data_IF_823339615467
#
_entry.id   IF_823339615467
#
_cell.length_a   1.000
_cell.length_b   1.000
_cell.length_c   1.000
_cell.angle_alpha   90.00
_cell.angle_beta   90.00
_cell.angle_gamma   90.00
#
_symmetry.space_group_name_H-M   'P 1'
#
loop_
_entity.id
_entity.type
_entity.pdbx_description
1 polymer ?
#
# COMPACT_ATOMS: atom_id res chain seq x y z
N UNK A 1 17.99 -5.86 62.01
CA UNK A 1 16.70 -5.72 62.77
C UNK A 1 15.55 -6.69 61.70
N UNK A 2 14.57 -7.48 61.90
CA UNK A 2 14.11 -8.32 61.16
C UNK A 2 13.56 -8.21 59.56
N UNK A 3 14.34 -9.30 59.36
CA UNK A 3 13.64 -9.88 58.04
C UNK A 3 12.13 -10.49 58.12
N UNK A 4 11.27 -10.12 58.05
CA UNK A 4 10.36 -10.87 57.38
C UNK A 4 9.92 -12.17 56.38
N UNK A 5 9.74 -13.34 56.47
CA UNK A 5 9.96 -14.60 55.25
C UNK A 5 8.27 -14.48 55.50
N UNK A 6 7.40 -14.31 54.01
CA UNK A 6 6.41 -14.69 53.81
C UNK A 6 6.34 -16.13 53.33
N UNK A 7 6.03 -17.15 53.93
CA UNK A 7 5.70 -18.34 52.90
C UNK A 7 4.08 -18.42 52.34
N UNK A 8 4.61 -18.61 51.09
CA UNK A 8 3.53 -19.12 49.96
C UNK A 8 3.46 -20.44 50.48
N UNK A 9 2.23 -20.79 50.05
CA UNK A 9 1.61 -22.17 50.65
C UNK A 9 1.03 -22.35 48.79
N UNK A 10 1.64 -23.59 48.34
CA UNK A 10 1.20 -23.91 46.97
C UNK A 10 -0.45 -25.23 47.14
N UNK A 11 -1.33 -24.67 46.75
CA UNK A 11 -2.43 -25.39 46.94
C UNK A 11 -2.46 -26.33 45.35
N UNK A 12 -2.56 -27.76 45.02
CA UNK A 12 -2.61 -28.56 44.36
C UNK A 12 -3.79 -28.74 43.75
N UNK A 13 -4.55 -28.30 42.81
CA UNK A 13 -5.88 -28.35 42.65
C UNK A 13 -5.82 -29.78 41.34
N UNK A 14 -5.82 -30.38 41.34
CA UNK A 14 -6.15 -32.07 40.31
C UNK A 14 -7.08 -31.62 38.82
N UNK A 15 -6.89 -32.58 38.25
CA UNK A 15 -7.28 -32.10 36.75
C UNK A 15 -8.11 -33.25 36.46
N UNK A 16 -9.71 -32.80 36.40
CA UNK A 16 -10.85 -33.83 36.34
C UNK A 16 -10.75 -33.87 34.68
N UNK A 17 -10.71 -34.65 33.91
CA UNK A 17 -10.58 -35.35 32.29
C UNK A 17 -11.87 -35.53 32.09
N UNK A 18 -12.73 -35.20 31.34
CA UNK A 18 -13.64 -35.48 30.77
C UNK A 18 -13.90 -35.59 29.48
N UNK A 19 -13.86 -36.73 29.12
CA UNK A 19 -13.73 -37.47 27.24
C UNK A 19 -15.06 -37.50 27.19
N UNK A 20 -15.81 -36.14 26.57
CA UNK A 20 -16.82 -36.32 25.49
C UNK A 20 -16.59 -37.01 24.11
N UNK A 21 -17.24 -37.94 23.95
CA UNK A 21 -17.14 -38.62 23.12
C UNK A 21 -18.47 -38.91 22.36
N UNK A 22 -18.09 -37.97 20.96
CA UNK A 22 -19.25 -37.82 20.16
C UNK A 22 -18.89 -39.23 18.39
N UNK A 23 -20.54 -39.43 18.90
CA UNK A 23 -20.59 -40.88 17.92
C UNK A 23 -21.09 -39.95 16.70
N UNK A 24 -20.84 -39.88 15.18
CA UNK A 24 -21.16 -39.41 14.21
C UNK A 24 -22.02 -40.78 13.91
N UNK A 25 -23.16 -40.70 13.36
CA UNK A 25 -24.04 -41.52 13.12
C UNK A 25 -23.93 -41.57 11.52
N UNK A 26 -23.67 -42.01 10.52
CA UNK A 26 -23.82 -41.68 9.46
C UNK A 26 -24.75 -42.48 8.54
N UNK A 27 -26.17 -41.77 8.37
CA UNK A 27 -27.29 -41.96 7.86
C UNK A 27 -27.38 -41.51 6.22
N UNK A 28 -26.95 -43.16 5.41
CA UNK A 28 -26.86 -42.45 4.15
C UNK A 28 -28.50 -42.51 3.35
N UNK A 29 -28.85 -41.58 3.13
CA UNK A 29 -30.29 -41.85 1.85
C UNK A 29 -29.55 -41.42 0.64
N UNK A 30 -30.11 -41.96 -0.37
CA UNK A 30 -29.72 -42.00 -1.67
C UNK A 30 -31.00 -41.83 -2.20
N UNK A 31 -31.47 -40.45 -2.54
CA UNK A 31 -31.95 -40.34 -3.75
C UNK A 31 -31.29 -38.94 -4.46
N UNK A 32 -31.65 -40.11 -5.70
CA UNK A 32 -31.07 -38.67 -7.32
C UNK A 32 -32.33 -37.85 -7.34
N UNK A 33 -31.46 -36.91 -7.34
CA UNK A 33 -32.16 -35.34 -8.35
C UNK A 33 -30.97 -34.65 -9.02
N UNK A 34 -31.11 -35.07 -10.56
CA UNK A 34 -30.70 -34.55 -11.20
C UNK A 34 -30.44 -32.95 -11.42
N UNK A 35 -29.95 -31.86 -10.62
CA UNK A 35 -29.59 -30.67 -9.98
C UNK A 35 -28.95 -30.03 -11.24
N UNK A 36 -29.00 -29.29 -12.35
CA UNK A 36 -27.85 -28.96 -13.33
C UNK A 36 -26.83 -28.02 -12.38
N UNK A 37 -25.45 -28.88 -13.01
CA UNK A 37 -24.25 -27.95 -12.78
C UNK A 37 -24.36 -26.49 -13.67
N UNK A 38 -24.92 -25.38 -13.12
CA UNK A 38 -24.87 -24.12 -12.99
C UNK A 38 -23.62 -24.11 -13.53
N UNK A 39 -23.04 -24.11 -14.80
CA UNK A 39 -21.62 -23.60 -15.03
C UNK A 39 -21.91 -22.12 -15.49
N UNK A 40 -21.43 -21.79 -14.41
CA UNK A 40 -21.36 -20.05 -14.60
C UNK A 40 -20.11 -19.75 -15.93
N UNK A 41 -21.26 -19.32 -17.05
CA UNK A 41 -20.41 -18.70 -17.92
C UNK A 41 -19.83 -17.71 -17.49
N UNK A 42 -18.35 -17.56 -17.06
CA UNK A 42 -17.16 -16.67 -17.52
C UNK A 42 -17.91 -15.92 -18.59
N UNK A 43 -18.48 -14.79 -19.50
CA UNK A 43 -18.43 -14.70 -20.27
C UNK A 43 -16.38 -14.18 -21.09
N UNK A 44 -15.61 -14.76 -21.74
CA UNK A 44 -14.18 -14.54 -21.68
C UNK A 44 -14.40 -13.29 -22.86
N UNK A 45 -14.71 -12.48 -22.42
CA UNK A 45 -14.81 -10.90 -23.04
C UNK A 45 -12.99 -10.82 -22.47
N UNK A 46 -12.57 -9.80 -23.65
CA UNK A 46 -10.99 -9.45 -23.18
C UNK A 46 -11.15 -8.29 -21.94
N UNK A 47 -10.31 -7.94 -21.01
CA UNK A 47 -10.38 -7.28 -19.74
C UNK A 47 -10.90 -6.03 -19.80
N UNK A 48 -11.50 -4.90 -19.55
CA UNK A 48 -11.53 -3.29 -20.24
C UNK A 48 -10.35 -2.75 -19.78
N UNK A 49 -10.57 -2.11 -21.22
CA UNK A 49 -9.42 -0.81 -20.79
C UNK A 49 -9.41 0.43 -20.33
N UNK A 50 -8.61 0.84 -19.16
CA UNK A 50 -8.94 2.42 -18.79
C UNK A 50 -9.22 3.71 -19.73
N UNK A 51 -9.92 4.63 -20.45
CA UNK A 51 -10.91 5.10 -21.31
C UNK A 51 -9.61 6.27 -21.09
N UNK A 52 -9.34 7.11 -22.08
CA UNK A 52 -8.79 8.36 -22.30
C UNK A 52 -9.22 9.77 -21.35
N UNK A 53 -8.79 10.58 -21.01
CA UNK A 53 -9.85 11.70 -19.89
C UNK A 53 -8.95 12.95 -20.13
N UNK A 54 -9.90 13.70 -19.88
CA UNK A 54 -9.21 15.03 -19.66
C UNK A 54 -9.82 15.59 -18.50
N UNK A 55 -8.93 17.01 -17.97
CA UNK A 55 -9.07 17.19 -16.86
C UNK A 55 -10.90 17.80 -16.54
N UNK A 56 -11.72 18.18 -17.73
CA UNK A 56 -13.02 18.53 -17.89
C UNK A 56 -13.32 17.12 -17.54
N UNK A 57 -13.61 15.94 -17.84
CA UNK A 57 -14.07 14.69 -17.24
C UNK A 57 -14.27 14.46 -15.71
N UNK A 58 -13.10 15.27 -14.74
CA UNK A 58 -12.63 15.17 -13.92
C UNK A 58 -13.15 15.63 -12.78
N UNK A 59 -13.87 17.20 -13.55
CA UNK A 59 -14.18 18.44 -12.74
C UNK A 59 -15.14 18.15 -11.64
N UNK A 60 -16.46 17.70 -11.77
CA UNK A 60 -17.20 16.78 -10.78
C UNK A 60 -16.68 15.83 -9.85
N UNK A 61 -15.45 15.20 -9.86
CA UNK A 61 -14.52 14.39 -9.00
C UNK A 61 -14.12 15.24 -7.54
N UNK A 62 -13.17 16.78 -8.86
CA UNK A 62 -12.52 17.70 -7.81
C UNK A 62 -13.88 18.61 -6.75
N UNK A 63 -14.45 19.12 -7.59
CA UNK A 63 -15.43 19.75 -6.79
C UNK A 63 -16.27 18.74 -5.64
N UNK A 64 -15.94 17.78 -5.94
CA UNK A 64 -16.76 17.26 -5.10
C UNK A 64 -16.14 16.65 -3.79
N UNK A 65 -14.67 16.50 -3.98
CA UNK A 65 -13.68 16.10 -3.05
C UNK A 65 -13.00 17.41 -2.70
N UNK A 66 -13.22 19.14 -3.57
CA UNK A 66 -12.86 20.08 -2.87
C UNK A 66 -11.11 20.08 -3.32
N UNK A 67 -11.13 19.40 -4.10
CA UNK A 67 -9.60 19.17 -4.53
C UNK A 67 -9.08 18.81 -5.52
N UNK A 68 -7.96 19.44 -6.36
CA UNK A 68 -7.54 18.91 -7.79
C UNK A 68 -6.19 18.32 -7.57
N UNK A 69 -7.15 17.07 -8.91
CA UNK A 69 -5.72 16.05 -9.15
C UNK A 69 -5.23 16.26 -10.28
N UNK A 70 -4.42 15.47 -10.82
CA UNK A 70 -3.39 15.59 -11.85
C UNK A 70 -4.08 13.95 -13.05
N UNK A 71 -3.94 14.53 -14.38
CA UNK A 71 -3.72 13.40 -14.99
C UNK A 71 -2.57 12.66 -15.37
N UNK A 72 -2.23 10.84 -15.32
CA UNK A 72 -1.41 10.44 -15.46
C UNK A 72 -1.18 8.91 -16.30
N UNK A 73 -0.46 8.15 -16.57
CA UNK A 73 -0.69 7.53 -16.86
C UNK A 73 -1.20 7.74 -18.94
N UNK A 74 -0.60 8.38 -19.63
CA UNK A 74 -1.35 9.00 -20.86
C UNK A 74 -2.92 9.03 -20.54
N UNK A 75 -3.23 9.94 -19.50
CA UNK A 75 -4.51 10.48 -19.05
C UNK A 75 -5.29 9.58 -19.13
N UNK A 76 -5.14 8.14 -18.54
CA UNK A 76 -5.92 7.03 -18.30
C UNK A 76 -6.56 6.70 -16.55
N UNK A 77 -5.98 8.07 -15.85
CA UNK A 77 -6.03 7.94 -14.38
C UNK A 77 -5.71 9.45 -14.07
N UNK A 78 -6.99 9.64 -13.47
CA UNK A 78 -6.68 11.00 -12.16
C UNK A 78 -6.28 10.60 -10.84
N UNK A 79 -5.46 11.13 -10.50
CA UNK A 79 -4.56 11.23 -9.21
C UNK A 79 -4.69 12.35 -8.31
N UNK A 80 -5.22 12.51 -6.98
CA UNK A 80 -5.51 13.21 -5.71
C UNK A 80 -4.21 12.58 -5.16
N UNK A 81 -3.17 14.03 -4.68
CA UNK A 81 -2.43 13.30 -3.98
C UNK A 81 -2.85 14.01 -2.40
N UNK A 82 -2.81 13.41 -1.37
CA UNK A 82 -3.14 13.36 -0.07
C UNK A 82 -2.12 13.49 1.11
N UNK A 83 -1.28 14.25 0.79
CA UNK A 83 0.20 14.34 1.91
C UNK A 83 -0.16 14.71 3.39
N UNK A 84 0.41 13.80 4.31
CA UNK A 84 0.31 14.52 5.93
C UNK A 84 1.18 15.49 5.94
N UNK A 85 1.77 16.77 5.53
CA UNK A 85 2.37 17.91 5.67
C UNK A 85 1.85 18.43 7.57
N UNK A 86 0.86 17.90 8.23
CA UNK A 86 0.67 17.95 9.55
C UNK A 86 1.38 17.39 10.78
N UNK A 87 1.62 15.68 10.18
CA UNK A 87 2.49 14.78 10.81
C UNK A 87 3.83 15.40 10.78
N UNK A 88 4.97 15.37 11.92
CA UNK A 88 6.07 15.47 12.32
C UNK A 88 6.49 13.93 12.73
N UNK A 89 6.47 12.90 12.19
CA UNK A 89 7.08 11.31 12.25
C UNK A 89 8.92 11.44 12.32
N UNK A 90 8.93 10.61 13.56
CA UNK A 90 10.41 9.98 13.28
C UNK A 90 10.03 8.53 13.58
N UNK A 91 11.06 8.14 13.28
CA UNK A 91 11.58 6.66 12.85
C UNK A 91 13.00 6.18 12.92
N UNK A 92 13.29 5.04 14.14
CA UNK A 92 14.33 5.15 14.74
C UNK A 92 14.88 6.70 15.18
N UNK A 93 14.57 7.48 15.68
CA UNK A 93 14.82 9.02 15.74
C UNK A 93 15.27 9.57 14.20
N UNK A 94 15.17 9.10 13.17
CA UNK A 94 15.54 9.71 12.01
C UNK A 94 13.45 10.85 11.33
N UNK A 95 13.59 11.82 11.83
CA UNK A 95 12.86 12.54 10.85
C UNK A 95 12.30 12.76 9.48
N UNK A 96 11.24 11.84 9.45
CA UNK A 96 10.81 11.60 8.20
C UNK A 96 10.10 12.89 7.26
N UNK A 97 11.00 13.12 5.92
CA UNK A 97 10.10 13.57 5.25
C UNK A 97 8.52 13.27 4.41
N UNK A 98 7.80 14.17 4.73
CA UNK A 98 6.39 13.54 3.63
C UNK A 98 6.25 12.68 2.65
N UNK A 99 7.25 13.27 1.47
CA UNK A 99 7.62 12.42 0.91
C UNK A 99 8.29 11.13 0.96
N UNK A 100 8.66 11.32 1.98
CA UNK A 100 9.08 9.47 1.97
C UNK A 100 7.96 8.62 2.25
N UNK A 101 7.34 8.95 3.49
CA UNK A 101 6.18 7.43 3.62
C UNK A 101 4.78 8.68 3.74
N UNK A 102 4.81 9.63 4.27
CA UNK A 102 3.41 10.33 4.69
C UNK A 102 2.63 10.61 3.34
N UNK A 103 2.97 10.16 2.36
CA UNK A 103 2.06 10.57 0.95
C UNK A 103 1.16 9.63 0.77
N UNK A 104 -0.12 9.75 1.39
CA UNK A 104 -1.36 9.27 1.04
C UNK A 104 -1.63 9.86 -0.62
N UNK A 105 -2.15 9.12 -1.05
CA UNK A 105 -3.07 9.37 -2.26
C UNK A 105 -4.67 8.81 -2.73
N UNK A 106 -5.58 9.48 -3.93
CA UNK A 106 -6.43 8.41 -4.12
C UNK A 106 -6.12 8.40 -5.78
N UNK A 107 -6.88 7.80 -6.62
CA UNK A 107 -6.86 7.57 -8.10
C UNK A 107 -7.95 7.31 -8.52
N UNK A 108 -8.75 7.95 -9.72
CA UNK A 108 -9.93 7.34 -10.33
C UNK A 108 -9.77 7.31 -11.95
N UNK A 109 -10.33 5.56 -11.84
CA UNK A 109 -10.10 5.64 -13.68
C UNK A 109 -11.12 4.91 -14.20
N UNK A 110 -11.56 5.57 -15.54
CA UNK A 110 -13.18 5.66 -15.76
C UNK A 110 -12.79 4.64 -16.84
N UNK A 111 -13.89 3.30 -17.05
CA UNK A 111 -13.86 2.32 -17.96
C UNK A 111 -15.08 2.66 -19.19
N UNK A 112 -15.30 1.92 -20.34
CA UNK A 112 -16.50 1.94 -21.31
C UNK A 112 -17.82 1.64 -20.65
N UNK A 113 -17.82 1.26 -19.73
CA UNK A 113 -19.66 0.87 -18.94
C UNK A 113 -19.89 1.57 -18.00
N UNK A 114 -18.96 2.88 -17.74
CA UNK A 114 -19.54 4.29 -17.31
C UNK A 114 -19.09 3.99 -15.76
N UNK A 115 -18.48 2.72 -15.30
CA UNK A 115 -17.77 2.75 -14.18
C UNK A 115 -16.57 2.88 -13.90
N UNK A 116 -16.25 3.82 -12.45
CA UNK A 116 -15.08 4.49 -12.01
C UNK A 116 -14.19 3.44 -11.02
N UNK A 117 -13.16 2.79 -11.43
CA UNK A 117 -12.74 2.42 -10.40
C UNK A 117 -12.04 3.59 -8.89
N UNK A 118 -11.99 3.81 -7.84
CA UNK A 118 -11.48 4.35 -6.73
C UNK A 118 -10.36 3.48 -6.05
N UNK A 119 -8.81 3.74 -6.05
CA UNK A 119 -8.07 2.91 -5.34
C UNK A 119 -7.13 4.05 -4.66
N UNK A 120 -7.10 4.27 -3.50
CA UNK A 120 -5.88 4.91 -2.36
C UNK A 120 -5.08 4.30 -1.79
N UNK A 121 -4.37 4.98 -1.22
CA UNK A 121 -3.76 4.53 0.09
C UNK A 121 -3.64 6.39 1.03
N UNK A 122 -4.31 5.97 2.42
CA UNK A 122 -4.54 7.17 3.61
C UNK A 122 -3.62 6.80 4.44
N UNK A 123 -2.73 7.81 4.90
CA UNK A 123 -2.03 7.76 5.95
C UNK A 123 -3.14 8.55 7.19
N UNK A 124 -3.54 7.95 8.35
CA UNK A 124 -4.57 8.21 9.37
C UNK A 124 -3.53 8.31 10.91
N UNK A 125 -3.60 8.96 11.59
CA UNK A 125 -3.26 8.63 12.79
C UNK A 125 -4.14 7.63 14.05
N UNK A 126 -3.93 6.74 15.09
CA UNK A 126 -4.86 5.83 15.20
C UNK A 126 -6.30 6.30 16.05
N UNK A 127 -6.30 8.00 16.43
CA UNK A 127 -7.45 8.65 16.92
C UNK A 127 -8.23 8.67 15.36
N UNK A 128 -7.47 8.83 14.45
CA UNK A 128 -8.47 9.31 13.38
C UNK A 128 -9.15 7.41 12.49
N UNK A 129 -8.45 6.74 12.82
CA UNK A 129 -8.91 5.13 12.36
C UNK A 129 -10.07 5.08 12.08
N UNK A 130 -10.52 4.88 13.60
CA UNK A 130 -12.14 4.24 13.37
C UNK A 130 -13.00 5.40 12.63
N UNK A 131 -13.05 6.35 12.98
CA UNK A 131 -13.58 7.03 12.20
C UNK A 131 -13.80 7.52 10.65
N UNK A 132 -12.08 7.55 9.88
CA UNK A 132 -12.28 6.97 8.89
C UNK A 132 -12.86 5.90 8.22
N UNK A 133 -12.56 4.81 8.54
CA UNK A 133 -13.20 3.18 8.87
C UNK A 133 -14.87 3.63 8.42
N UNK A 134 -15.18 4.06 9.41
CA UNK A 134 -16.86 4.33 9.51
C UNK A 134 -17.25 5.44 8.37
N UNK A 135 -17.22 6.19 7.99
CA UNK A 135 -16.94 6.95 6.95
C UNK A 135 -17.01 6.44 5.80
N UNK A 136 -15.91 5.39 5.83
CA UNK A 136 -16.09 4.68 4.15
C UNK A 136 -16.94 3.59 4.03
N UNK A 137 -16.86 3.06 5.35
CA UNK A 137 -18.13 1.50 5.37
C UNK A 137 -19.90 2.14 4.91
N UNK A 138 -19.60 3.59 5.29
CA UNK A 138 -21.07 3.96 5.44
C UNK A 138 -21.22 4.22 3.55
N UNK A 139 -20.25 4.91 2.84
CA UNK A 139 -20.12 4.74 1.80
C UNK A 139 -20.22 4.10 0.71
N UNK A 140 -19.99 2.85 1.43
CA UNK A 140 -19.77 1.41 0.18
C UNK A 140 -18.38 1.76 -0.10
N UNK A 141 -17.39 2.24 0.85
CA UNK A 141 -15.92 2.12 -0.45
C UNK A 141 -15.02 0.85 0.34
N UNK A 142 -14.84 0.18 0.57
CA UNK A 142 -13.88 -0.68 1.04
C UNK A 142 -12.88 -0.14 1.13
N UNK A 143 -12.17 -0.76 2.27
CA UNK A 143 -10.75 -0.70 2.80
C UNK A 143 -10.36 -2.25 2.62
N UNK A 144 -8.91 -2.24 2.30
CA UNK A 144 -8.58 -3.53 1.31
C UNK A 144 -7.15 -3.92 2.22
N UNK A 145 -6.51 -3.15 2.62
CA UNK A 145 -5.78 -3.36 3.99
C UNK A 145 -5.59 -2.03 5.00
N UNK A 146 -4.80 -2.26 6.08
CA UNK A 146 -4.71 -1.64 6.93
C UNK A 146 -3.39 -2.26 7.44
N UNK A 147 -2.42 -1.44 7.22
CA UNK A 147 -0.54 -1.78 7.85
C UNK A 147 0.32 -0.28 7.74
N UNK A 148 1.10 -0.80 8.24
CA UNK A 148 2.57 -0.07 8.62
C UNK A 148 3.74 0.31 7.31
N UNK A 149 4.04 1.39 7.20
CA UNK A 149 5.03 1.74 6.44
C UNK A 149 6.23 1.73 6.82
N UNK A 150 6.27 1.95 8.58
CA UNK A 150 7.64 2.48 9.58
C UNK A 150 7.18 1.54 10.44
N UNK A 151 8.35 1.39 11.33
CA UNK A 151 8.79 0.76 12.70
C UNK A 151 9.01 1.52 13.54
N UNK A 152 9.06 1.65 15.24
CA UNK A 152 9.27 2.31 16.00
C UNK A 152 8.97 3.83 15.60
N UNK A 153 7.84 3.99 15.03
CA UNK A 153 7.41 5.60 14.70
C UNK A 153 6.42 6.41 15.54
N UNK A 154 6.48 7.35 15.90
CA UNK A 154 6.50 8.15 16.54
C UNK A 154 5.79 9.84 16.13
N UNK A 155 4.68 10.28 16.34
CA UNK A 155 3.45 9.23 16.46
C UNK A 155 3.00 8.14 16.32
N UNK A 156 2.33 7.44 16.55
CA UNK A 156 1.59 6.15 15.77
C UNK A 156 0.74 6.39 14.69
N UNK A 157 1.55 6.03 13.40
CA UNK A 157 0.25 6.16 11.85
C UNK A 157 -0.15 4.94 11.68
N UNK A 158 -0.86 5.06 10.10
CA UNK A 158 -1.53 3.71 9.82
C UNK A 158 -1.58 4.09 8.53
N UNK A 159 -1.36 3.34 7.13
CA UNK A 159 -1.62 3.67 5.98
C UNK A 159 -2.77 2.22 5.95
N UNK A 160 -4.05 3.08 5.12
CA UNK A 160 -5.30 2.15 4.94
C UNK A 160 -5.67 2.12 3.49
N UNK A 161 -5.58 0.92 2.34
CA UNK A 161 -5.83 1.13 1.54
C UNK A 161 -7.39 1.35 1.28
N UNK A 162 -8.12 1.87 0.13
CA UNK A 162 -9.55 1.99 0.00
C UNK A 162 -9.49 1.69 -1.45
N UNK A 163 -10.50 1.03 -2.12
CA UNK A 163 -11.11 0.72 -3.10
C UNK A 163 -12.52 0.86 -3.11
N UNK A 164 -13.09 1.49 -4.59
CA UNK A 164 -14.28 1.15 -5.07
C UNK A 164 -14.83 1.33 -6.44
N UNK A 165 -16.00 0.98 -7.18
CA UNK A 165 -16.55 0.87 -8.02
C UNK A 165 -17.57 1.20 -8.24
N UNK A 166 -17.89 2.51 -9.25
CA UNK A 166 -19.58 2.74 -9.58
C UNK A 166 -19.02 4.76 -9.88
N UNK A 167 -20.38 5.08 -9.55
CA UNK A 167 -20.54 6.60 -10.04
C UNK A 167 -19.22 7.07 -9.37
N UNK A 168 -18.23 8.05 -10.68
CA UNK A 168 -16.90 8.98 -10.12
C UNK A 168 -17.79 9.85 -8.70
N UNK A 169 -18.35 10.66 -8.59
CA UNK A 169 -18.70 11.77 -8.03
C UNK A 169 -19.52 11.27 -6.87
N UNK A 170 -19.71 10.00 -6.57
CA UNK A 170 -20.40 9.23 -5.70
C UNK A 170 -19.01 8.64 -4.60
N UNK A 171 -18.38 8.13 -5.45
CA UNK A 171 -17.00 7.56 -4.76
C UNK A 171 -16.06 8.78 -4.26
N UNK A 172 -15.81 10.44 -5.09
CA UNK A 172 -15.30 11.31 -4.41
C UNK A 172 -16.20 11.80 -3.48
N UNK A 173 -17.58 11.77 -3.09
CA UNK A 173 -18.59 12.27 -2.00
C UNK A 173 -18.06 11.31 -0.43
N UNK A 174 -17.58 9.93 -1.09
CA UNK A 174 -18.00 8.82 0.13
C UNK A 174 -16.06 9.36 0.48
N UNK A 175 -15.05 9.51 0.06
CA UNK A 175 -13.66 9.86 0.02
C UNK A 175 -13.79 10.85 0.75
N UNK A 176 -14.49 12.19 -0.14
CA UNK A 176 -14.49 13.57 1.20
C UNK A 176 -15.18 13.37 2.12
N UNK A 177 -15.92 11.99 2.89
CA UNK A 177 -16.39 11.74 4.02
C UNK A 177 -15.07 11.39 5.41
N UNK A 178 -14.42 10.65 4.38
CA UNK A 178 -13.58 9.62 5.12
C UNK A 178 -12.24 10.95 5.29
N UNK A 179 -12.30 11.94 4.08
CA UNK A 179 -10.89 12.96 4.52
C UNK A 179 -11.34 14.53 5.41
N UNK A 180 -12.45 14.28 5.88
CA UNK A 180 -13.21 15.26 6.89
C UNK A 180 -13.01 14.61 8.00
N UNK A 181 -12.93 13.54 8.15
CA UNK A 181 -12.50 12.74 9.39
C UNK A 181 -10.77 12.82 9.65
N UNK A 182 -10.01 13.37 9.10
CA UNK A 182 -9.00 13.40 9.26
C UNK A 182 -8.28 14.75 9.42
N UNK A 183 -6.92 15.11 9.65
CA UNK A 183 -6.17 16.26 8.97
C UNK A 183 -5.70 16.80 8.42
N UNK A 184 -5.74 16.01 7.17
CA UNK A 184 -5.74 15.93 5.49
C UNK A 184 -5.75 17.62 5.20
N UNK A 185 -4.93 18.33 5.08
CA UNK A 185 -5.52 19.65 4.21
C UNK A 185 -5.01 19.49 2.91
N UNK A 186 -5.54 20.93 2.44
CA UNK A 186 -5.34 20.84 1.26
C UNK A 186 -3.90 20.66 0.53
N UNK A 187 -3.71 20.35 -0.71
CA UNK A 187 -2.31 20.01 -1.56
C UNK A 187 -1.79 21.55 -1.60
N UNK A 188 -0.46 21.44 -1.07
CA UNK A 188 0.83 22.26 -0.45
C UNK A 188 1.15 22.12 -2.33
N UNK A 189 1.73 23.76 -2.87
CA UNK A 189 1.50 24.02 -4.30
C UNK A 189 3.49 23.47 -3.82
N UNK A 190 4.05 22.56 -4.50
CA UNK A 190 5.46 22.22 -4.71
C UNK A 190 6.29 23.60 -4.59
N UNK A 191 7.63 23.14 -4.20
CA UNK A 191 8.24 24.99 -4.06
C UNK A 191 8.86 24.78 -5.08
N UNK A 192 9.06 26.20 -5.36
CA UNK A 192 9.31 26.41 -6.50
C UNK A 192 10.99 26.39 -7.08
N UNK A 193 11.61 25.78 -5.69
CA UNK A 193 13.17 25.05 -6.40
C UNK A 193 13.19 23.88 -5.43
N UNK A 194 13.22 22.46 -5.95
CA UNK A 194 13.55 21.21 -5.42
C UNK A 194 14.74 21.70 -4.79
N UNK A 195 14.35 20.93 -2.98
CA UNK A 195 15.58 20.69 -2.06
C UNK A 195 16.76 20.16 -2.56
N UNK A 196 18.35 19.92 -2.63
CA UNK A 196 18.80 19.18 -3.20
C UNK A 196 19.09 17.93 -2.51
N UNK A 197 19.05 17.12 -3.20
CA UNK A 197 19.66 15.41 -2.52
C UNK A 197 20.90 15.12 -2.51
N UNK A 198 21.74 15.32 -0.86
CA UNK A 198 23.04 15.12 -0.53
C UNK A 198 22.93 13.77 -0.29
N UNK A 199 23.14 12.91 -1.68
CA UNK A 199 23.90 11.86 -1.09
C UNK A 199 24.35 11.82 -3.02
N UNK A 200 25.21 10.10 -3.35
CA UNK A 200 26.03 10.55 -4.37
C UNK A 200 24.73 9.49 -5.14
N UNK A 201 24.16 9.86 -5.97
CA UNK A 201 22.99 9.61 -6.85
C UNK A 201 23.62 9.00 -8.08
N UNK A 202 25.04 9.16 -8.73
CA UNK A 202 25.24 8.40 -9.38
C UNK A 202 25.54 7.53 -9.23
N UNK A 203 25.89 6.80 -7.83
CA UNK A 203 26.60 5.78 -7.49
C UNK A 203 25.24 4.99 -7.50
N UNK A 204 24.52 5.38 -6.91
CA UNK A 204 22.99 4.65 -6.56
C UNK A 204 22.75 4.39 -8.01
N UNK A 205 22.50 5.03 -8.63
CA UNK A 205 21.88 4.52 -9.87
C UNK A 205 22.87 3.86 -10.92
N UNK A 206 23.91 3.72 -10.70
CA UNK A 206 24.77 2.75 -11.12
C UNK A 206 24.37 1.35 -10.15
N UNK A 207 24.57 1.55 -9.21
CA UNK A 207 24.19 0.10 -8.61
C UNK A 207 22.78 -0.26 -8.49
N UNK A 208 21.80 0.14 -8.85
CA UNK A 208 20.24 -0.18 -9.04
C UNK A 208 20.25 -0.41 -10.39
N UNK A 209 21.11 -0.21 -11.30
CA UNK A 209 21.18 -0.13 -12.80
C UNK A 209 20.15 0.64 -13.44
N UNK A 210 19.45 1.72 -12.82
CA UNK A 210 18.17 2.55 -13.11
C UNK A 210 18.30 3.92 -13.07
N UNK A 211 17.51 4.49 -13.61
CA UNK A 211 17.40 6.24 -13.20
C UNK A 211 16.66 6.28 -12.33
N UNK A 212 17.25 7.45 -11.44
CA UNK A 212 16.13 7.48 -10.38
C UNK A 212 15.78 9.21 -11.09
N UNK A 213 14.70 9.83 -9.83
CA UNK A 213 14.25 11.56 -9.97
C UNK A 213 14.31 11.87 -8.77
N UNK A 214 15.44 13.35 -8.46
CA UNK A 214 15.19 14.16 -7.35
C UNK A 214 13.35 14.68 -7.14
N UNK A 215 12.81 14.14 -5.97
CA UNK A 215 11.21 15.25 -5.79
C UNK A 215 11.64 15.37 -4.30
N UNK A 216 11.49 16.84 -4.04
CA UNK A 216 11.07 17.32 -2.47
C UNK A 216 12.23 16.66 -1.85
N UNK A 217 13.27 17.09 -2.60
CA UNK A 217 14.77 16.73 -1.80
C UNK A 217 15.12 15.19 -1.22
N UNK A 218 14.48 14.16 -1.84
CA UNK A 218 14.54 12.60 -1.67
C UNK A 218 15.04 12.43 -3.12
N UNK A 219 16.00 10.85 -3.52
CA UNK A 219 15.73 10.43 -4.69
C UNK A 219 14.84 8.94 -4.48
N UNK A 220 14.40 9.27 -5.54
CA UNK A 220 12.87 8.18 -5.66
C UNK A 220 12.89 7.15 -7.47
N UNK A 221 12.52 5.92 -6.54
CA UNK A 221 12.56 4.99 -8.08
C UNK A 221 11.14 4.60 -8.26
N UNK A 222 10.40 4.66 -9.15
CA UNK A 222 8.48 3.72 -9.39
C UNK A 222 8.82 3.16 -10.75
N UNK A 223 8.91 1.61 -10.13
CA UNK A 223 9.61 0.81 -11.20
C UNK A 223 8.50 -0.38 -11.74
N UNK A 224 7.55 -0.42 -12.95
CA UNK A 224 6.36 -0.97 -13.35
C UNK A 224 6.59 -2.58 -13.30
N UNK A 225 5.94 -3.40 -12.79
CA UNK A 225 5.77 -4.93 -13.20
C UNK A 225 6.08 -4.96 -14.67
N UNK A 226 6.33 -6.22 -15.20
CA UNK A 226 5.72 -6.40 -16.98
C UNK A 226 4.95 -6.85 -16.79
N UNK A 227 3.72 -7.89 -15.87
CA UNK A 227 2.56 -7.85 -15.90
C UNK A 227 1.38 -7.30 -15.81
N UNK A 228 0.73 -7.63 -16.69
CA UNK A 228 -1.00 -6.86 -16.95
C UNK A 228 -1.30 -7.26 -15.61
N UNK A 229 -2.04 -6.38 -15.26
CA UNK A 229 -2.40 -6.20 -13.80
C UNK A 229 -4.13 -5.97 -14.05
N UNK A 230 -5.21 -7.63 -13.84
CA UNK A 230 -6.35 -7.59 -13.63
C UNK A 230 -7.41 -7.71 -13.04
N UNK A 231 -8.41 -6.83 -12.46
CA UNK A 231 -9.36 -7.23 -11.27
C UNK A 231 -10.74 -6.92 -11.99
N UNK A 232 -11.45 -7.69 -11.39
CA UNK A 232 -12.84 -7.92 -11.48
C UNK A 232 -13.20 -7.20 -13.45
N UNK A 233 -12.40 -8.14 -14.16
CA UNK A 233 -12.75 -7.93 -15.77
C UNK A 233 -11.86 -6.45 -16.46
N UNK A 234 -11.06 -5.53 -15.36
CA UNK A 234 -10.76 -4.75 -15.73
C UNK A 234 -9.09 -4.10 -15.69
N UNK A 235 -8.28 -3.75 -17.05
CA UNK A 235 -6.97 -3.49 -16.48
C UNK A 235 -6.91 -2.33 -15.87
N UNK A 236 -5.63 -2.55 -14.96
CA UNK A 236 -5.34 -1.61 -13.95
C UNK A 236 -4.27 -1.23 -14.45
N UNK A 237 -4.40 0.43 -14.64
CA UNK A 237 -3.24 1.68 -14.98
C UNK A 237 -2.09 1.26 -14.15
N UNK A 238 -0.93 0.43 -14.02
CA UNK A 238 -0.26 0.64 -12.77
C UNK A 238 0.66 1.43 -12.39
N UNK A 239 1.38 1.73 -12.85
CA UNK A 239 2.05 3.38 -12.73
C UNK A 239 1.54 4.19 -12.13
N UNK A 240 0.18 4.63 -12.42
CA UNK A 240 -0.78 5.37 -11.57
C UNK A 240 -1.30 5.39 -10.58
N UNK A 241 -1.53 4.21 -10.18
CA UNK A 241 -2.24 3.41 -9.11
C UNK A 241 -1.06 2.61 -7.80
N UNK A 242 0.07 3.54 -8.39
CA UNK A 242 1.12 2.50 -7.76
C UNK A 242 1.45 0.99 -7.28
N UNK A 243 0.72 0.53 -8.09
CA UNK A 243 1.28 -1.06 -8.87
C UNK A 243 3.01 -1.20 -9.44
N UNK A 244 3.50 -0.52 -8.47
CA UNK A 244 4.67 -0.20 -8.69
C UNK A 244 6.25 -0.37 -7.87
N UNK A 245 7.26 -1.20 -7.66
CA UNK A 245 7.94 -1.20 -6.81
C UNK A 245 8.70 0.21 -6.60
N UNK A 246 8.27 0.78 -5.60
CA UNK A 246 8.74 2.18 -5.34
C UNK A 246 10.02 2.00 -4.33
N UNK A 247 11.05 2.69 -4.70
CA UNK A 247 11.86 3.01 -3.78
C UNK A 247 12.41 4.51 -3.53
N UNK A 248 12.65 4.81 -2.33
CA UNK A 248 12.91 6.65 -1.56
C UNK A 248 14.14 6.45 -1.03
N UNK A 249 15.14 7.09 -1.37
CA UNK A 249 16.27 7.55 -0.10
C UNK A 249 16.03 8.73 -0.18
N UNK A 250 16.21 9.09 1.78
CA UNK A 250 15.93 10.25 2.22
C UNK A 250 17.16 10.56 2.41
N UNK A 251 18.11 11.74 2.50
CA UNK A 251 19.65 12.07 2.81
C UNK A 251 19.34 12.24 4.48
N UNK A 252 20.44 11.57 5.37
CA UNK A 252 20.53 12.28 6.43
C UNK A 252 21.65 12.84 7.10
N UNK A 253 22.19 13.00 5.63
CA UNK A 253 23.69 13.54 6.27
C UNK A 253 25.04 12.85 5.83
N UNK A 254 26.08 12.68 5.47
CA UNK A 254 27.27 12.41 5.41
C UNK A 254 26.99 10.99 4.13
N UNK A 255 26.84 11.15 3.15
CA UNK A 255 26.53 10.40 2.09
C UNK A 255 25.24 9.28 2.82
N UNK A 256 24.77 9.59 3.58
CA UNK A 256 23.93 8.13 4.22
C UNK A 256 22.34 8.84 4.06
N UNK A 257 21.57 7.55 3.90
CA UNK A 257 19.93 7.85 3.58
C UNK A 257 19.25 7.11 4.45
N UNK A 258 17.92 7.49 4.55
CA UNK A 258 17.17 6.55 5.20
C UNK A 258 16.04 5.71 3.88
N UNK A 259 15.87 4.58 3.87
CA UNK A 259 15.63 4.12 2.76
C UNK A 259 13.96 3.43 3.60
N UNK A 260 13.21 4.01 2.46
CA UNK A 260 11.61 3.22 2.35
C UNK A 260 11.21 2.84 1.27
N UNK A 261 10.00 2.30 0.85
CA UNK A 261 9.51 1.62 -0.26
C UNK A 261 8.85 0.49 -0.35
N UNK A 262 8.45 -0.21 -1.17
CA UNK A 262 7.42 -0.72 -1.62
C UNK A 262 7.97 -1.96 -2.54
N UNK A 263 8.22 -3.28 -2.30
CA UNK A 263 8.02 -4.87 -3.43
C UNK A 263 6.79 -4.95 -4.17
N UNK A 264 6.59 -4.82 -4.70
CA UNK A 264 5.39 -5.36 -5.55
C UNK A 264 5.82 -6.72 -5.93
N UNK A 265 5.28 -7.36 -5.44
CA UNK A 265 5.55 -9.37 -5.50
C UNK A 265 4.58 -10.46 -6.20
N UNK A 266 4.53 -11.25 -6.75
CA UNK A 266 3.78 -12.73 -6.70
C UNK A 266 4.34 -13.35 -5.52
N UNK A 267 3.77 -14.49 -5.49
CA UNK A 267 3.80 -15.29 -4.45
C UNK A 267 4.94 -15.75 -4.74
N UNK A 268 5.78 -16.19 -5.52
CA UNK A 268 6.58 -16.74 -6.40
C UNK A 268 8.37 -16.42 -5.94
N UNK A 269 7.77 -14.61 -5.94
CA UNK A 269 9.24 -13.75 -5.43
C UNK A 269 9.19 -13.56 -3.80
N UNK A 270 7.78 -13.41 -3.21
CA UNK A 270 7.95 -12.51 -1.54
C UNK A 270 9.35 -13.27 -1.04
N UNK A 271 9.47 -14.46 -0.78
CA UNK A 271 10.65 -15.28 -0.21
C UNK A 271 11.83 -15.02 -0.53
N UNK A 272 12.66 -14.87 -1.69
CA UNK A 272 13.43 -14.32 -2.57
C UNK A 272 13.77 -12.97 -2.28
N UNK A 273 12.89 -12.05 -2.27
CA UNK A 273 12.73 -10.59 -2.00
C UNK A 273 13.52 -10.58 -0.22
N UNK A 274 12.45 -11.71 0.47
CA UNK A 274 12.72 -11.51 2.22
C UNK A 274 14.52 -11.57 1.99
N UNK A 275 15.19 -12.74 1.41
CA UNK A 275 16.35 -13.31 1.75
C UNK A 275 17.41 -12.00 1.13
N UNK A 276 17.12 -11.71 -0.16
CA UNK A 276 18.21 -10.67 -0.21
C UNK A 276 17.98 -9.38 0.44
N UNK A 277 16.66 -9.05 1.10
CA UNK A 277 16.80 -7.65 1.51
C UNK A 277 17.51 -7.92 3.44
N UNK A 278 17.58 -9.27 3.97
CA UNK A 278 17.87 -9.89 4.69
C UNK A 278 19.34 -9.94 5.10
N UNK A 279 19.94 -10.27 3.99
CA UNK A 279 21.36 -10.57 3.52
C UNK A 279 22.00 -9.08 2.93
N UNK A 280 21.36 -7.94 3.44
CA UNK A 280 22.10 -6.79 3.15
C UNK A 280 21.36 -5.92 4.70
N UNK A 281 20.87 -6.65 5.40
CA UNK A 281 20.35 -6.15 6.66
C UNK A 281 19.73 -4.86 6.91
N UNK A 282 18.58 -5.15 5.33
CA UNK A 282 17.51 -3.96 5.54
C UNK A 282 16.23 -4.95 6.30
N UNK A 283 15.41 -4.53 6.74
CA UNK A 283 14.27 -4.84 7.46
C UNK A 283 13.23 -4.76 6.85
N UNK A 284 12.55 -6.20 7.05
CA UNK A 284 10.99 -5.77 6.59
C UNK A 284 9.89 -4.85 7.65
N UNK A 285 9.62 -4.60 6.97
CA UNK A 285 8.00 -3.77 7.47
C UNK A 285 7.17 -4.30 8.28
N UNK A 286 6.63 -4.82 6.74
CA UNK A 286 5.33 -5.57 6.92
C UNK A 286 5.41 -5.63 5.32
N UNK A 287 4.27 -7.13 5.21
CA UNK A 287 3.82 -7.77 3.56
C UNK A 287 2.11 -7.63 4.03
N UNK A 288 1.87 -7.25 3.07
CA UNK A 288 0.27 -6.70 3.21
C UNK A 288 0.06 -6.89 1.69
N UNK A 289 -1.66 -6.71 1.30
CA UNK A 289 -2.59 -6.43 -0.03
C UNK A 289 -2.46 -4.95 -0.26
N UNK A 290 -2.73 -4.59 -1.44
CA UNK A 290 -3.23 -3.46 -1.73
C UNK A 290 -5.20 -3.63 -2.21
N UNK A 291 -5.28 -4.74 -3.35
CA UNK A 291 -6.69 -5.40 -3.54
C UNK A 291 -6.84 -6.60 -3.12
N UNK A 292 -7.81 -7.08 -3.18
CA UNK A 292 -8.72 -8.39 -3.02
C UNK A 292 -8.70 -9.31 -3.46
N UNK A 293 -8.59 -9.41 -4.85
CA UNK A 293 -9.39 -9.39 -6.43
C UNK A 293 -8.49 -9.94 -7.43
N UNK A 294 -7.29 -8.89 -7.92
CA UNK A 294 -6.76 -8.75 -8.71
C UNK A 294 -5.96 -9.59 -8.99
N UNK A 295 -5.76 -10.32 -10.39
CA UNK A 295 -4.51 -11.30 -11.02
C UNK A 295 -3.42 -10.59 -12.09
N UNK A 296 -2.70 -11.28 -11.89
CA UNK A 296 -1.97 -11.94 -11.11
C UNK A 296 -1.89 -11.15 -9.55
N UNK A 297 -2.43 -12.36 -8.07
CA UNK A 297 -2.69 -11.50 -7.01
C UNK A 297 -1.30 -11.32 -6.32
N UNK A 298 -1.31 -10.20 -5.87
CA UNK A 298 0.32 -9.18 -5.49
C UNK A 298 -0.10 -8.73 -4.38
N UNK A 299 1.02 -8.91 -3.58
CA UNK A 299 1.39 -8.42 -2.40
C UNK A 299 2.38 -7.20 -2.14
N UNK A 300 2.82 -6.68 -1.50
CA UNK A 300 3.56 -5.61 -1.13
C UNK A 300 4.00 -6.17 0.20
N UNK A 301 5.40 -5.41 0.55
CA UNK A 301 6.68 -5.68 1.13
C UNK A 301 7.37 -4.32 1.24
N UNK A 302 6.57 -3.60 2.39
CA UNK A 302 7.97 -2.32 2.93
C UNK A 302 9.14 -2.98 3.15
N UNK A 303 9.82 -1.75 3.30
CA UNK A 303 11.05 -1.82 3.95
C UNK A 303 11.67 -1.07 4.61
N UNK A 304 13.19 -1.00 5.46
CA UNK A 304 13.57 0.15 6.21
C UNK A 304 14.91 -0.13 6.41
N UNK A 305 15.75 0.79 6.23
CA UNK A 305 17.39 0.64 6.45
C UNK A 305 17.54 2.43 6.67
N UNK A 306 19.15 2.88 6.72
CA UNK A 306 19.99 3.73 6.98
C UNK A 306 21.04 3.26 7.33
N UNK A 307 21.36 3.86 6.09
CA UNK A 307 23.66 3.56 5.77
C UNK A 307 23.77 4.39 5.09
N UNK A 308 25.10 4.03 4.20
CA UNK A 308 25.57 4.93 2.92
C UNK A 308 24.56 4.45 2.11
N UNK A 309 24.11 5.15 0.76
CA UNK A 309 23.42 5.28 -0.12
C UNK A 309 23.65 4.85 -0.86
N UNK A 310 24.76 4.33 -1.58
CA UNK A 310 25.25 3.91 -2.71
C UNK A 310 25.29 2.21 -1.87
N UNK A 311 25.73 1.66 -0.37
CA UNK A 311 25.48 0.64 0.12
C UNK A 311 24.74 -0.20 0.46
N UNK A 312 23.54 0.69 0.52
CA UNK A 312 21.99 0.51 0.29
C UNK A 312 21.47 -0.36 -0.95
N UNK A 313 21.80 0.92 -2.02
CA UNK A 313 21.62 0.67 -3.50
C UNK A 313 22.05 -0.76 -4.00
N UNK A 314 23.49 -1.10 -3.82
CA UNK A 314 23.67 -2.23 -4.10
C UNK A 314 23.10 -3.43 -2.81
N UNK A 315 22.51 -3.49 -1.82
CA UNK A 315 21.86 -4.63 -1.10
C UNK A 315 20.16 -4.88 -1.83
N UNK A 316 19.74 -3.37 -2.39
CA UNK A 316 18.47 -3.60 -3.01
C UNK A 316 18.59 -4.32 -4.17
N UNK A 317 19.68 -4.41 -5.16
CA UNK A 317 19.41 -4.47 -6.21
C UNK A 317 19.36 -6.28 -5.93
N UNK A 318 19.82 -7.43 -5.70
CA UNK A 318 19.38 -8.99 -5.48
C UNK A 318 17.73 -8.76 -5.27
N UNK A 319 17.25 -8.18 -4.66
CA UNK A 319 15.97 -8.15 -4.64
C UNK A 319 14.79 -7.42 -5.84
N UNK A 320 15.64 -6.44 -6.38
CA UNK A 320 15.16 -6.22 -8.04
C UNK A 320 15.10 -7.12 -9.01
N UNK A 321 16.45 -7.44 -8.94
CA UNK A 321 16.48 -8.96 -9.81
C UNK A 321 15.44 -10.23 -9.42
N UNK A 322 14.92 -10.25 -8.39
CA UNK A 322 14.19 -11.03 -8.10
C UNK A 322 13.03 -10.94 -8.41
N UNK A 323 12.86 -9.96 -8.88
CA UNK A 323 11.18 -9.40 -9.40
C UNK A 323 11.17 -9.34 -10.93
N UNK A 324 9.58 -9.48 -11.28
CA UNK A 324 9.47 -9.10 -12.56
C UNK A 324 9.27 -8.08 -13.17
N UNK A 325 10.49 -7.09 -13.27
CA UNK A 325 10.12 -5.98 -12.98
C UNK A 325 10.27 -5.31 -15.03
N UNK A 326 9.81 -3.94 -15.10
CA UNK A 326 9.98 -3.86 -16.60
C UNK A 326 11.53 -3.40 -16.10
N UNK A 327 12.46 -3.06 -17.67
CA UNK A 327 14.04 -2.77 -17.96
C UNK A 327 14.23 -1.29 -16.98
N UNK A 328 15.26 -0.82 -16.41
CA UNK A 328 15.80 -0.16 -16.50
C UNK A 328 16.32 1.23 -17.68
#
# INVERSE_FOLDING_TARGET
MARTRVKVKHAVAGTVAIAATVAVVFAGCSSGSKGGAGSGNGQGGNPRSALTTTDADWKPVADALGRTGKLGNNNTAYRVNLVRNDLQVTTYGVAIKPGLSLGGYAVFVRYDNNETLLMGDLVVTEAELPKVTDALQSRGIAQTALHKHLLEQTPPVWWTHVHGMGDATQLAQGLKAALDATSIGPATPAPAQQPPVDIDTAGVEQALGRKGTADGGLFKYSIPRKDTIVEDGHVLPAATLNLTTVINFQPVGGGRAAINGDFILTDTEIQKVIQALRAANIQIVELHNHGLTEQPRLFYMHYWAVDDAVTLAKGLRPALDATNLQPG
#
